data_IF_099295876157
#
_entry.id   IF_099295876157
#
_cell.length_a   1.000
_cell.length_b   1.000
_cell.length_c   1.000
_cell.angle_alpha   90.00
_cell.angle_beta   90.00
_cell.angle_gamma   90.00
#
_symmetry.space_group_name_H-M   'P 1'
#
loop_
_entity.id
_entity.type
_entity.pdbx_description
1 polymer ?
#
# COMPACT_ATOMS: atom_id res chain seq x y z
N UNK A 1 -11.78 -15.19 -21.22
CA UNK A 1 -11.32 -13.55 -19.96
C UNK A 1 -10.26 -13.63 -19.31
N UNK A 2 -9.38 -13.59 -20.31
CA UNK A 2 -7.63 -13.46 -19.13
C UNK A 2 -7.21 -12.25 -19.71
N UNK A 3 -7.26 -10.90 -19.42
CA UNK A 3 -6.54 -9.58 -19.24
C UNK A 3 -5.05 -9.88 -18.34
N UNK A 4 -4.27 -10.12 -19.04
CA UNK A 4 -2.95 -10.10 -18.32
C UNK A 4 -2.34 -8.33 -18.39
N UNK A 5 -2.83 -7.71 -17.58
CA UNK A 5 -2.08 -6.30 -17.70
C UNK A 5 -1.13 -6.74 -18.12
N UNK A 6 -0.56 -6.01 -19.10
CA UNK A 6 0.79 -5.50 -19.38
C UNK A 6 1.76 -4.70 -18.17
N UNK A 7 2.84 -5.08 -18.03
CA UNK A 7 3.90 -4.62 -16.93
C UNK A 7 4.52 -3.49 -18.23
N UNK A 8 3.50 -2.24 -17.49
CA UNK A 8 4.17 -1.56 -18.41
C UNK A 8 5.34 -0.49 -17.16
N UNK A 9 6.72 -0.97 -17.23
CA UNK A 9 7.75 -0.44 -16.40
C UNK A 9 7.85 0.88 -16.81
N UNK A 10 7.03 2.36 -15.78
CA UNK A 10 7.80 3.57 -15.84
C UNK A 10 7.48 4.20 -14.67
N UNK A 11 8.69 3.67 -14.13
CA UNK A 11 9.41 4.36 -12.66
C UNK A 11 8.85 3.43 -11.58
N UNK A 12 9.35 2.87 -10.59
CA UNK A 12 8.77 2.45 -9.35
C UNK A 12 8.11 3.44 -8.82
N UNK A 13 6.10 2.96 -8.88
CA UNK A 13 5.20 3.42 -8.02
C UNK A 13 6.24 3.68 -6.60
N UNK A 14 6.72 4.35 -6.27
CA UNK A 14 7.22 4.47 -4.70
C UNK A 14 6.34 5.36 -4.11
N UNK A 15 6.31 5.29 -3.26
CA UNK A 15 5.38 6.12 -2.06
C UNK A 15 6.57 7.06 -1.85
N UNK A 16 5.81 8.09 -2.22
CA UNK A 16 6.57 9.77 -1.07
C UNK A 16 6.76 9.54 -0.04
N UNK A 17 7.57 9.52 0.78
CA UNK A 17 7.75 9.77 1.88
C UNK A 17 6.92 11.28 2.30
N UNK A 18 6.44 11.22 3.41
CA UNK A 18 4.99 11.96 3.88
C UNK A 18 3.81 12.47 2.89
N UNK A 19 3.63 11.48 1.87
CA UNK A 19 2.47 11.72 1.03
C UNK A 19 1.20 10.37 1.60
N UNK A 20 0.59 10.33 0.50
CA UNK A 20 -0.47 9.30 0.49
C UNK A 20 -0.11 8.11 -0.53
N UNK A 21 0.26 6.91 0.12
CA UNK A 21 0.57 5.60 -0.84
C UNK A 21 -0.78 5.11 -1.22
N UNK A 22 -0.48 4.60 -2.49
CA UNK A 22 -2.01 3.92 -3.32
C UNK A 22 -1.42 2.46 -2.42
N UNK A 23 -2.13 1.07 -2.50
CA UNK A 23 -1.95 -0.03 -2.70
C UNK A 23 -1.17 -0.93 -3.46
N UNK A 24 -0.92 -0.29 -4.56
CA UNK A 24 0.18 -0.68 -5.67
C UNK A 24 1.90 0.06 -4.76
N UNK A 25 1.33 1.36 -4.99
CA UNK A 25 2.92 1.63 -4.12
C UNK A 25 3.61 1.01 -2.84
N UNK A 26 2.73 1.00 -1.64
CA UNK A 26 2.72 -0.51 -0.85
C UNK A 26 3.21 -1.86 -1.05
N UNK A 27 2.53 -1.87 -1.59
CA UNK A 27 2.67 -3.49 -2.40
C UNK A 27 3.97 -4.25 -3.36
N UNK A 28 4.53 -2.89 -4.06
CA UNK A 28 5.78 -2.70 -4.15
C UNK A 28 7.14 -2.26 -3.17
N UNK A 29 6.71 -1.82 -2.50
CA UNK A 29 7.60 -0.85 -1.93
C UNK A 29 7.87 -2.36 -0.40
N UNK A 30 7.05 -3.15 -0.04
CA UNK A 30 7.07 -4.14 0.72
C UNK A 30 7.22 -5.48 0.18
N UNK A 31 7.26 -5.54 -1.32
CA UNK A 31 7.43 -6.32 -2.11
C UNK A 31 5.79 -7.91 -1.45
N UNK A 32 5.26 -7.25 -1.33
CA UNK A 32 3.85 -7.88 -1.07
C UNK A 32 2.68 -7.70 -1.90
N UNK A 33 1.84 -8.96 -2.00
CA UNK A 33 0.90 -9.06 -2.59
C UNK A 33 -0.12 -8.19 -2.57
N UNK A 34 -0.99 -7.68 -2.81
CA UNK A 34 -2.26 -6.90 -2.58
C UNK A 34 -3.34 -7.91 -1.82
N UNK A 35 -3.51 -9.51 -2.06
CA UNK A 35 -3.91 -10.04 -1.17
C UNK A 35 -3.93 -10.07 0.45
N UNK A 36 -2.05 -9.72 0.85
CA UNK A 36 -1.63 -10.02 1.56
C UNK A 36 -1.75 -8.59 2.34
N UNK A 37 -1.43 -7.45 1.58
CA UNK A 37 -1.97 -6.01 1.83
C UNK A 37 -3.15 -5.98 2.56
N UNK A 38 -4.54 -6.29 1.56
CA UNK A 38 -5.96 -6.71 2.18
C UNK A 38 -5.86 -7.29 3.70
N UNK A 39 -5.76 -8.26 4.11
CA UNK A 39 -5.33 -9.33 5.00
C UNK A 39 -5.17 -7.87 6.44
N UNK A 40 -3.46 -7.15 5.72
CA UNK A 40 -3.16 -6.28 6.83
C UNK A 40 -3.94 -5.11 7.20
N UNK A 41 -4.69 -4.92 6.14
CA UNK A 41 -6.07 -3.67 5.99
C UNK A 41 -7.17 -3.78 6.63
N UNK A 42 -6.84 -5.25 7.35
CA UNK A 42 -8.25 -5.75 7.95
C UNK A 42 -7.94 -6.08 9.68
N UNK A 43 -6.79 -5.61 9.73
CA UNK A 43 -6.02 -5.88 10.97
C UNK A 43 -6.50 -4.19 12.42
N UNK A 44 -6.71 -5.38 13.62
CA UNK A 44 -7.11 -3.87 13.70
C UNK A 44 -5.96 -3.20 14.52
N UNK A 45 -6.00 -1.66 14.50
CA UNK A 45 -4.89 -1.21 14.81
C UNK A 45 -4.28 -0.68 13.48
N UNK A 46 -4.44 -0.82 12.42
CA UNK A 46 -3.62 -0.80 10.72
C UNK A 46 -4.06 0.77 11.19
N UNK A 47 -3.34 1.74 10.40
CA UNK A 47 -4.07 2.51 9.48
C UNK A 47 -5.18 3.35 9.35
N UNK A 48 -5.77 4.31 9.01
CA UNK A 48 -7.05 4.91 8.93
C UNK A 48 -6.39 4.85 7.06
N UNK A 49 -7.01 3.77 6.34
CA UNK A 49 -7.59 4.11 4.70
C UNK A 49 -8.11 5.71 4.22
N UNK A 50 -7.19 6.21 3.61
CA UNK A 50 -8.37 7.79 3.30
C UNK A 50 -8.90 7.73 1.53
N UNK A 51 -10.18 8.12 1.99
CA UNK A 51 -10.68 7.75 0.61
C UNK A 51 -10.10 9.36 -0.16
N UNK A 52 -9.67 9.09 -1.69
CA UNK A 52 -9.84 10.21 -2.80
C UNK A 52 -10.51 9.04 -3.69
N UNK A 53 -12.26 9.88 -2.98
CA UNK A 53 -13.16 9.44 -4.10
C UNK A 53 -13.13 8.04 -4.15
N UNK A 54 -12.91 7.24 -5.69
CA UNK A 54 -13.21 6.20 -5.41
C UNK A 54 -11.80 4.97 -5.28
N UNK A 55 -10.82 5.75 -5.18
CA UNK A 55 -9.37 5.02 -4.54
C UNK A 55 -8.80 5.67 -3.09
N UNK A 56 -8.87 4.57 -2.52
CA UNK A 56 -8.24 3.89 -1.44
C UNK A 56 -6.44 4.88 -1.28
N UNK A 57 -6.29 5.39 -0.25
CA UNK A 57 -4.97 5.54 -0.13
C UNK A 57 -4.46 5.82 1.37
N UNK A 58 -3.19 5.50 1.65
CA UNK A 58 -2.67 5.42 2.59
C UNK A 58 -1.45 6.52 3.12
N UNK A 59 -1.76 6.74 4.35
CA UNK A 59 0.03 7.24 4.93
C UNK A 59 0.50 6.90 5.19
N UNK A 60 2.00 6.96 4.04
CA UNK A 60 3.11 5.77 4.06
C UNK A 60 3.81 5.91 5.21
N UNK A 61 4.19 6.93 6.08
CA UNK A 61 4.32 7.49 7.69
C UNK A 61 3.34 6.45 8.56
N UNK A 62 2.68 6.31 8.50
CA UNK A 62 1.21 5.49 9.41
C UNK A 62 1.38 4.04 9.05
N UNK A 63 1.56 3.30 8.19
CA UNK A 63 1.67 2.33 7.87
C UNK A 63 3.43 2.05 8.22
N UNK A 64 4.54 2.83 7.83
CA UNK A 64 5.51 2.21 8.13
C UNK A 64 5.87 2.58 9.61
N UNK A 65 5.88 2.92 10.42
CA UNK A 65 5.41 2.90 11.70
C UNK A 65 4.31 1.89 12.79
N UNK A 66 3.76 1.81 12.21
CA UNK A 66 2.56 0.28 12.26
C UNK A 66 3.51 -0.93 12.03
N UNK A 67 4.29 -0.89 10.97
CA UNK A 67 5.05 -1.88 10.49
C UNK A 67 6.33 -2.11 11.22
N UNK A 68 7.13 -1.19 11.44
CA UNK A 68 8.13 -1.29 12.99
C UNK A 68 8.20 -1.53 14.03
N UNK A 69 6.56 -1.32 14.08
CA UNK A 69 5.97 -1.19 15.70
C UNK A 69 5.76 -2.77 15.95
N UNK A 70 5.69 -3.84 14.80
CA UNK A 70 4.95 -5.07 14.75
C UNK A 70 5.95 -6.04 14.94
N UNK A 71 7.52 -5.18 14.26
CA UNK A 71 8.66 -6.09 14.11
C UNK A 71 9.84 -6.47 15.56
N UNK A 72 9.40 -5.46 16.79
CA UNK A 72 10.43 -4.82 17.70
C UNK A 72 9.60 -6.03 18.80
#
# INVERSE_FOLDING_TARGET
MAQTATRNTAAPNLPIPGAFATTEQLCNRYQVSRTTWWRWSKTAGFPAAVRFGCSVRWPAEAVEAFLTQQEA
#
